data_IF_016760578017
#
_entry.id   IF_016760578017
#
_cell.length_a   1.000
_cell.length_b   1.000
_cell.length_c   1.000
_cell.angle_alpha   90.00
_cell.angle_beta   90.00
_cell.angle_gamma   90.00
#
_symmetry.space_group_name_H-M   'P 1'
#
loop_
_entity.id
_entity.type
_entity.pdbx_description
1 polymer ?
#
# COMPACT_ATOMS: atom_id res chain seq x y z
N UNK A 1 -15.08 16.49 16.29
CA UNK A 1 -13.74 17.20 16.42
C UNK A 1 -12.90 16.35 17.47
N UNK A 2 -11.65 16.21 17.11
CA UNK A 2 -10.40 16.31 16.19
C UNK A 2 -10.23 14.27 16.67
N UNK A 3 -9.93 13.25 16.04
CA UNK A 3 -9.52 13.27 14.54
C UNK A 3 -8.56 11.47 14.35
N UNK A 4 -9.35 11.24 13.34
CA UNK A 4 -9.46 9.78 12.87
C UNK A 4 -7.76 9.50 13.09
N UNK A 5 -7.03 9.11 14.26
CA UNK A 5 -6.18 8.52 14.07
C UNK A 5 -5.91 7.75 13.04
N UNK A 6 -5.44 8.21 11.52
CA UNK A 6 -5.33 6.96 10.29
C UNK A 6 -4.01 6.00 11.19
N UNK A 7 -4.30 5.09 12.01
CA UNK A 7 -3.07 4.02 12.05
C UNK A 7 -2.64 3.42 10.91
N UNK A 8 -1.70 3.92 10.08
CA UNK A 8 -0.62 3.29 9.36
C UNK A 8 -0.25 2.40 10.08
N UNK A 9 -0.78 1.28 10.46
CA UNK A 9 -0.22 0.05 10.65
C UNK A 9 1.25 -0.46 9.72
N UNK A 10 2.29 -0.58 10.52
CA UNK A 10 3.38 -0.93 9.98
C UNK A 10 2.81 -2.41 9.17
N UNK A 11 3.28 -2.18 7.68
CA UNK A 11 2.80 -3.56 7.50
C UNK A 11 4.37 -4.49 6.92
N UNK A 12 4.83 -5.07 8.82
CA UNK A 12 5.32 -5.77 8.97
C UNK A 12 6.04 -7.37 8.13
N UNK A 13 4.57 -7.52 7.42
CA UNK A 13 4.41 -8.99 6.92
C UNK A 13 4.76 -8.33 5.16
N UNK A 14 5.32 -9.49 4.66
CA UNK A 14 5.60 -9.65 3.28
C UNK A 14 4.35 -9.09 2.23
N UNK A 15 4.14 -8.32 1.65
CA UNK A 15 3.25 -7.76 0.95
C UNK A 15 3.49 -7.77 -0.38
N UNK A 16 2.33 -9.10 -1.20
CA UNK A 16 2.37 -9.18 -2.55
C UNK A 16 1.44 -8.60 -3.24
N UNK A 17 1.87 -8.03 -4.48
CA UNK A 17 1.44 -7.21 -5.19
C UNK A 17 1.57 -7.90 -6.54
N UNK A 18 0.33 -8.06 -6.88
CA UNK A 18 -0.07 -8.50 -8.13
C UNK A 18 -1.25 -7.66 -9.34
N UNK A 19 -0.59 -7.15 -10.35
CA UNK A 19 -1.00 -6.40 -11.51
C UNK A 19 -1.49 -7.46 -12.65
N UNK A 20 -2.47 -7.40 -13.24
CA UNK A 20 -3.11 -8.16 -14.28
C UNK A 20 -3.06 -6.72 -15.45
N UNK A 21 -2.23 -7.22 -16.20
CA UNK A 21 -1.85 -5.97 -18.09
C UNK A 21 -2.96 -6.46 -18.80
N UNK A 22 -4.15 -7.41 -18.39
CA UNK A 22 -4.73 -7.84 -19.65
C UNK A 22 -6.43 -7.52 -19.05
N UNK A 23 -6.04 -6.86 -17.67
CA UNK A 23 -7.55 -6.53 -16.91
C UNK A 23 -7.57 -5.58 -16.71
N UNK A 24 -5.95 -4.83 -16.09
CA UNK A 24 -5.92 -3.58 -15.42
C UNK A 24 -5.81 -3.83 -14.38
N UNK A 25 -6.34 -4.40 -13.39
CA UNK A 25 -6.91 -4.72 -12.27
C UNK A 25 -5.51 -5.15 -11.14
N UNK A 26 -5.34 -4.76 -9.76
CA UNK A 26 -4.39 -4.95 -9.14
C UNK A 26 -4.85 -5.76 -8.10
N UNK A 27 -4.02 -6.97 -7.17
CA UNK A 27 -4.49 -7.31 -5.91
C UNK A 27 -3.67 -6.93 -5.23
N UNK A 28 -3.79 -6.76 -3.66
CA UNK A 28 -2.39 -6.65 -2.75
C UNK A 28 -2.56 -7.32 -1.57
N UNK A 29 -1.94 -8.46 -1.35
CA UNK A 29 -2.32 -9.13 -0.20
C UNK A 29 -1.20 -8.91 0.80
N UNK A 30 -1.30 -8.72 1.86
CA UNK A 30 -0.51 -8.43 3.30
C UNK A 30 -1.08 -9.01 4.69
N UNK A 31 -0.49 -9.34 5.31
CA UNK A 31 -0.65 -9.81 6.51
C UNK A 31 -0.98 -8.73 7.94
N UNK A 32 -1.75 -9.30 8.51
CA UNK A 32 -2.07 -7.90 9.59
C UNK A 32 -2.10 -8.75 11.22
N UNK A 33 -1.11 -8.22 11.85
CA UNK A 33 -1.31 -8.99 13.41
C UNK A 33 -2.68 -8.50 13.69
N UNK A 34 -3.44 -9.16 14.47
CA UNK A 34 -4.90 -9.27 14.69
C UNK A 34 -4.32 -8.98 16.39
N UNK A 35 -5.49 -7.44 16.94
CA UNK A 35 -4.41 -7.20 18.51
C UNK A 35 -5.24 -7.98 19.38
N UNK A 36 -5.68 -9.42 19.64
CA UNK A 36 -6.04 -10.42 20.26
C UNK A 36 -5.13 -11.64 20.37
N UNK A 37 -3.96 -11.79 18.98
CA UNK A 37 -2.70 -12.22 19.32
C UNK A 37 -3.04 -13.67 18.02
N UNK A 38 -3.47 -12.79 16.76
CA UNK A 38 -3.48 -13.89 15.52
C UNK A 38 -2.63 -12.58 14.43
N UNK A 39 -2.44 -13.45 13.18
CA UNK A 39 -2.38 -13.41 12.28
C UNK A 39 -3.70 -13.22 10.77
N UNK A 40 -3.95 -12.40 10.38
CA UNK A 40 -4.88 -12.26 9.61
C UNK A 40 -4.28 -12.25 7.86
N UNK A 41 -4.70 -12.71 7.24
CA UNK A 41 -4.27 -12.64 5.64
C UNK A 41 -5.51 -11.82 5.16
N UNK A 42 -5.15 -10.46 4.53
CA UNK A 42 -6.01 -9.89 4.02
C UNK A 42 -5.77 -9.76 2.55
N UNK A 43 -6.79 -9.45 1.52
CA UNK A 43 -6.56 -8.87 0.21
C UNK A 43 -7.35 -7.82 -0.46
N UNK A 44 -6.60 -7.01 -0.72
CA UNK A 44 -7.49 -6.03 -1.25
C UNK A 44 -7.50 -5.75 -2.74
N UNK A 45 -8.68 -5.91 -3.82
CA UNK A 45 -8.76 -5.65 -4.74
C UNK A 45 -9.09 -4.22 -5.80
N UNK A 46 -8.35 -4.46 -6.32
CA UNK A 46 -8.90 -2.87 -7.44
C UNK A 46 -8.99 -3.19 -8.55
N UNK A 47 -10.32 -2.64 -9.02
CA UNK A 47 -10.51 -2.84 -10.37
C UNK A 47 -9.87 -1.73 -11.38
N UNK A 48 -9.87 -2.09 -12.61
CA UNK A 48 -9.40 -1.55 -13.51
C UNK A 48 -9.29 0.19 -13.29
N UNK A 49 -10.50 0.83 -12.92
CA UNK A 49 -10.98 2.30 -13.08
C UNK A 49 -9.76 2.87 -11.14
N UNK A 50 -10.25 1.81 -10.07
CA UNK A 50 -9.40 2.22 -8.81
C UNK A 50 -8.03 2.04 -9.46
N UNK A 51 -7.74 1.52 -10.03
CA UNK A 51 -5.99 0.94 -10.14
C UNK A 51 -5.56 2.29 -11.00
N UNK A 52 -6.38 2.54 -12.15
CA UNK A 52 -5.97 3.70 -12.85
C UNK A 52 -5.67 5.01 -11.80
N UNK A 53 -6.89 5.47 -11.22
CA UNK A 53 -6.88 6.41 -10.21
C UNK A 53 -5.74 6.14 -8.76
N UNK A 54 -5.16 4.94 -8.52
CA UNK A 54 -4.38 4.98 -7.48
C UNK A 54 -3.20 5.30 -8.30
N UNK A 55 -3.15 4.74 -9.32
CA UNK A 55 -1.36 5.49 -10.49
C UNK A 55 -1.53 7.03 -10.50
N UNK A 56 -2.48 7.80 -10.57
CA UNK A 56 -2.59 9.15 -10.78
C UNK A 56 -2.24 9.62 -9.25
N UNK A 57 -2.70 9.17 -8.24
CA UNK A 57 -2.46 9.93 -7.19
C UNK A 57 -1.05 9.47 -6.58
N UNK A 58 -0.49 8.43 -7.00
CA UNK A 58 0.93 8.14 -6.57
C UNK A 58 1.79 9.06 -7.57
N UNK A 59 1.69 9.26 -8.51
CA UNK A 59 2.46 10.43 -9.38
C UNK A 59 1.79 12.36 -9.21
N UNK A 60 0.90 12.21 -8.38
CA UNK A 60 0.47 13.75 -7.69
C UNK A 60 1.45 13.74 -6.59
N UNK A 61 1.58 12.76 -5.85
CA UNK A 61 2.28 12.63 -4.38
C UNK A 61 4.03 12.44 -4.76
N UNK A 62 4.35 12.26 -6.01
CA UNK A 62 5.72 12.45 -6.59
C UNK A 62 5.78 13.48 -6.50
N UNK A 63 4.98 14.10 -7.81
CA UNK A 63 4.94 15.40 -7.68
C UNK A 63 4.95 16.26 -6.61
N UNK A 64 4.09 16.07 -5.70
CA UNK A 64 4.15 17.26 -4.54
C UNK A 64 5.25 16.98 -3.77
N UNK A 65 6.32 15.94 -3.98
CA UNK A 65 7.19 15.68 -3.12
C UNK A 65 8.49 16.20 -3.46
N UNK A 66 8.07 16.71 -4.61
CA UNK A 66 9.64 16.84 -5.58
C UNK A 66 10.99 15.80 -5.38
N UNK A 67 10.26 14.77 -5.76
CA UNK A 67 11.04 13.25 -5.36
C UNK A 67 10.19 12.09 -5.78
N UNK A 68 10.97 11.03 -6.50
CA UNK A 68 10.40 10.07 -6.48
C UNK A 68 9.96 9.21 -5.21
N UNK A 69 8.61 8.14 -5.14
CA UNK A 69 8.14 7.98 -4.11
C UNK A 69 9.19 7.02 -3.27
N UNK A 70 9.65 5.85 -4.39
CA UNK A 70 11.17 4.73 -3.75
C UNK A 70 11.79 5.49 -2.98
N UNK A 71 12.24 6.76 -2.94
CA UNK A 71 13.79 7.65 -2.19
C UNK A 71 12.72 8.03 -0.74
N UNK A 72 11.41 7.54 -0.76
CA UNK A 72 11.02 8.17 0.93
C UNK A 72 11.11 6.44 1.64
N UNK A 73 10.72 5.13 0.91
CA UNK A 73 11.53 4.31 1.32
C UNK A 73 12.89 3.95 1.31
N UNK A 74 13.45 4.60 2.41
CA UNK A 74 15.15 4.12 2.84
C UNK A 74 14.59 2.75 3.25
N UNK A 75 15.40 1.88 2.58
CA UNK A 75 15.83 0.75 3.52
C UNK A 75 16.97 0.90 4.48
N UNK A 76 15.92 1.17 5.78
CA UNK A 76 16.78 1.46 6.51
C UNK A 76 17.58 0.46 7.36
N UNK A 77 18.12 -0.14 7.10
CA UNK A 77 19.08 -1.24 8.01
C UNK A 77 18.37 -1.88 8.92
N UNK A 78 17.72 -3.04 8.43
CA UNK A 78 17.84 -4.40 9.06
C UNK A 78 19.80 -4.75 8.80
N UNK A 79 20.49 -4.97 9.89
CA UNK A 79 21.81 -5.46 10.35
C UNK A 79 21.65 -6.41 11.41
#
# INVERSE_FOLDING_TARGET
MTDPTRFVEPVDSPVSVVFSPDTGELEVEFVQMHPVGGQLQRGLHFSAAATRELVLALKLLERNLGRPIEDLSKPGSVQ
#
